data_IF_530040345872
#
_entry.id   IF_530040345872
#
_cell.length_a   1.000
_cell.length_b   1.000
_cell.length_c   1.000
_cell.angle_alpha   90.00
_cell.angle_beta   90.00
_cell.angle_gamma   90.00
#
_symmetry.space_group_name_H-M   'P 1'
#
loop_
_entity.id
_entity.type
_entity.pdbx_description
1 polymer ?
#
# COMPACT_ATOMS: atom_id res chain seq x y z
N UNK A 1 15.68 -0.05 -16.91
CA UNK A 1 15.53 0.38 -15.71
C UNK A 1 16.75 0.49 -15.04
N UNK A 2 17.22 1.59 -14.40
CA UNK A 2 18.80 1.73 -13.76
C UNK A 2 18.27 1.83 -12.21
N UNK A 3 19.76 1.31 -12.09
CA UNK A 3 19.78 0.71 -10.94
C UNK A 3 21.71 1.36 -10.27
N UNK A 4 21.87 1.79 -9.20
CA UNK A 4 22.90 2.17 -8.93
C UNK A 4 23.64 1.29 -8.36
N UNK A 5 24.39 1.09 -9.22
CA UNK A 5 25.63 0.40 -9.36
C UNK A 5 26.94 0.99 -8.04
N UNK A 6 27.46 -0.62 -7.61
CA UNK A 6 28.36 -0.59 -6.08
C UNK A 6 29.35 0.52 -6.69
N UNK A 7 30.24 0.65 -8.06
CA UNK A 7 30.95 1.35 -8.46
C UNK A 7 31.13 2.32 -9.00
N UNK A 8 29.60 3.45 -8.46
CA UNK A 8 29.62 5.07 -8.97
C UNK A 8 28.66 5.02 -10.08
N UNK A 9 28.63 4.18 -10.65
CA UNK A 9 27.86 4.67 -12.27
C UNK A 9 26.45 4.09 -12.32
N UNK A 10 25.66 4.25 -12.57
CA UNK A 10 24.09 3.93 -12.98
C UNK A 10 24.30 2.68 -14.12
N UNK A 11 23.82 1.11 -13.87
CA UNK A 11 23.76 0.28 -14.80
C UNK A 11 22.31 0.29 -14.88
N UNK A 12 22.39 -0.17 -16.41
CA UNK A 12 21.00 -0.14 -17.34
C UNK A 12 20.79 -1.63 -16.89
N UNK A 13 19.74 -2.12 -15.95
CA UNK A 13 18.83 -3.62 -16.56
C UNK A 13 17.96 -3.67 -17.50
N UNK A 14 18.10 -4.38 -18.86
CA UNK A 14 17.71 -4.41 -20.19
C UNK A 14 16.00 -5.88 -19.67
N UNK A 15 15.08 -4.98 -19.45
CA UNK A 15 13.63 -5.73 -18.71
C UNK A 15 13.26 -6.07 -20.56
N UNK A 16 12.72 -7.31 -20.88
CA UNK A 16 12.06 -7.58 -22.23
C UNK A 16 10.61 -7.52 -21.58
N UNK A 17 9.75 -7.29 -22.63
CA UNK A 17 8.53 -7.92 -22.40
C UNK A 17 7.99 -8.33 -22.23
N UNK A 18 9.01 -9.97 -21.99
CA UNK A 18 8.37 -11.03 -21.67
C UNK A 18 8.45 -11.32 -20.09
N UNK A 19 9.77 -10.35 -19.35
CA UNK A 19 10.11 -10.54 -18.05
C UNK A 19 8.83 -9.62 -17.42
N UNK A 20 8.76 -8.60 -18.07
CA UNK A 20 7.66 -7.90 -17.40
C UNK A 20 6.51 -8.45 -17.55
N UNK A 21 6.00 -9.10 -18.56
CA UNK A 21 4.68 -9.80 -18.87
C UNK A 21 4.31 -11.22 -17.57
N UNK A 22 5.60 -11.63 -17.83
CA UNK A 22 5.89 -12.86 -16.84
C UNK A 22 5.49 -12.51 -15.19
N UNK A 23 5.84 -11.66 -14.79
CA UNK A 23 6.05 -11.71 -13.28
C UNK A 23 4.60 -10.73 -13.20
N UNK A 24 3.61 -9.71 -14.14
CA UNK A 24 2.71 -9.28 -14.05
C UNK A 24 2.08 -10.75 -14.05
N UNK A 25 1.93 -11.98 -14.95
CA UNK A 25 1.09 -12.65 -14.68
C UNK A 25 1.13 -13.59 -13.75
N UNK A 26 2.06 -13.66 -13.15
CA UNK A 26 2.49 -14.48 -11.45
C UNK A 26 1.60 -13.40 -10.32
N UNK A 27 2.35 -12.11 -10.59
CA UNK A 27 1.26 -11.44 -9.32
C UNK A 27 -0.43 -11.57 -9.65
N UNK A 28 -0.82 -11.87 -10.70
CA UNK A 28 -2.21 -11.62 -11.19
C UNK A 28 -2.67 -12.92 -10.76
N UNK A 29 -1.99 -13.92 -10.76
CA UNK A 29 -2.75 -15.30 -10.72
C UNK A 29 -2.40 -15.64 -9.04
N UNK A 30 -1.23 -14.80 -8.46
CA UNK A 30 -1.46 -15.31 -7.04
C UNK A 30 -1.78 -14.41 -6.02
N UNK A 31 -2.51 -13.24 -6.35
CA UNK A 31 -3.22 -11.99 -5.74
C UNK A 31 -4.34 -11.73 -6.77
N UNK A 32 -4.99 -12.65 -7.08
CA UNK A 32 -6.12 -12.21 -8.22
C UNK A 32 -7.21 -11.08 -7.32
N UNK A 33 -6.71 -11.19 -6.15
CA UNK A 33 -8.03 -9.78 -5.44
C UNK A 33 -7.62 -8.10 -5.29
N UNK A 34 -5.74 -8.29 -5.78
CA UNK A 34 -5.31 -7.06 -5.48
C UNK A 34 -5.21 -6.00 -7.25
N UNK A 35 -5.12 -6.62 -8.43
CA UNK A 35 -5.30 -6.09 -9.92
C UNK A 35 -6.41 -7.22 -10.51
N UNK A 36 -7.50 -6.88 -10.78
CA UNK A 36 -8.44 -6.96 -11.11
C UNK A 36 -9.19 -6.53 -11.60
N UNK A 37 -10.11 -6.62 -12.49
CA UNK A 37 -11.17 -5.94 -13.59
C UNK A 37 -12.13 -4.52 -12.48
N UNK A 38 -12.40 -3.71 -12.58
CA UNK A 38 -13.34 -2.50 -12.29
C UNK A 38 -12.34 -2.27 -10.81
N UNK A 39 -11.43 -3.05 -10.33
CA UNK A 39 -10.60 -2.94 -9.03
C UNK A 39 -9.47 -1.26 -9.17
N UNK A 40 -9.13 -0.72 -8.32
CA UNK A 40 -8.84 0.77 -8.79
C UNK A 40 -7.13 0.57 -7.76
N UNK A 41 -6.17 1.24 -8.28
CA UNK A 41 -4.85 1.66 -7.33
C UNK A 41 -4.25 3.03 -7.81
N UNK A 42 -3.93 3.33 -6.35
CA UNK A 42 -3.39 4.88 -6.58
C UNK A 42 -1.65 4.58 -6.41
N UNK A 43 -1.34 4.65 -7.68
CA UNK A 43 0.17 4.78 -7.99
C UNK A 43 0.51 6.31 -7.41
N UNK A 44 1.95 6.13 -6.69
CA UNK A 44 2.63 7.28 -6.53
C UNK A 44 4.41 7.22 -6.40
N UNK A 45 4.63 5.73 -6.89
CA UNK A 45 5.96 5.16 -6.78
C UNK A 45 6.32 5.66 -8.56
N UNK A 46 7.61 6.09 -8.13
CA UNK A 46 8.07 6.18 -9.58
C UNK A 46 8.17 5.28 -10.18
N UNK A 47 7.88 5.63 -11.81
CA UNK A 47 8.01 4.66 -13.14
C UNK A 47 9.70 4.32 -13.48
N UNK A 48 10.18 4.85 -12.58
CA UNK A 48 11.75 4.62 -12.99
C UNK A 48 11.95 3.51 -12.13
N UNK A 49 11.39 3.13 -11.17
CA UNK A 49 11.57 2.00 -10.15
C UNK A 49 10.47 0.83 -10.31
N UNK A 50 10.75 -0.63 -10.41
CA UNK A 50 10.24 -1.41 -10.93
C UNK A 50 9.24 -1.84 -10.12
N UNK A 51 8.73 -1.37 -9.14
CA UNK A 51 7.94 -1.75 -8.58
C UNK A 51 6.59 -0.72 -9.03
N UNK A 52 6.65 0.41 -9.67
CA UNK A 52 5.86 1.43 -10.32
C UNK A 52 5.53 0.93 -11.42
N UNK A 53 7.10 0.53 -12.18
CA UNK A 53 5.85 0.22 -13.59
C UNK A 53 5.51 -1.66 -13.53
N UNK A 54 5.91 -2.14 -12.56
CA UNK A 54 5.26 -3.73 -12.18
C UNK A 54 3.64 -3.16 -12.26
N UNK A 55 3.15 -2.60 -11.18
CA UNK A 55 1.82 -1.66 -10.99
C UNK A 55 1.30 -1.65 -12.37
N UNK A 56 2.14 -0.54 -13.02
CA UNK A 56 1.54 0.13 -14.40
C UNK A 56 1.23 -0.79 -15.35
N UNK A 57 2.01 -1.45 -15.13
CA UNK A 57 1.67 -3.25 -16.26
C UNK A 57 0.74 -3.75 -16.19
N UNK A 58 0.72 -4.53 -15.01
CA UNK A 58 -0.01 -5.13 -14.20
C UNK A 58 -1.52 -4.36 -14.43
N UNK A 59 -1.83 -3.70 -14.27
CA UNK A 59 -3.48 -2.74 -14.16
C UNK A 59 -3.46 -2.72 -15.61
N UNK A 60 -2.92 -2.47 -16.15
CA UNK A 60 -3.08 -2.49 -17.59
C UNK A 60 -3.74 -3.84 -18.29
N UNK A 61 -3.06 -4.85 -17.90
CA UNK A 61 -2.95 -6.48 -18.05
C UNK A 61 -4.35 -6.90 -17.53
N UNK A 62 -4.60 -5.81 -16.63
CA UNK A 62 -5.93 -6.66 -15.24
C UNK A 62 -7.20 -5.73 -15.47
N UNK A 63 -6.82 -4.64 -16.68
CA UNK A 63 -7.87 -3.61 -16.83
C UNK A 63 -8.38 -2.93 -15.45
N UNK A 64 -6.79 -2.72 -14.45
CA UNK A 64 -7.48 -2.05 -13.30
C UNK A 64 -7.48 -0.46 -13.32
N UNK A 65 -8.10 0.17 -12.80
CA UNK A 65 -8.01 1.66 -13.00
C UNK A 65 -7.34 2.33 -12.48
N UNK A 66 -6.08 3.18 -12.93
CA UNK A 66 -5.28 3.91 -12.16
C UNK A 66 -5.67 5.01 -12.05
N UNK A 67 -5.32 5.65 -10.92
CA UNK A 67 -4.84 7.02 -10.35
C UNK A 67 -3.45 7.12 -10.02
N UNK A 68 -2.87 8.54 -10.20
CA UNK A 68 -1.54 8.85 -10.26
C UNK A 68 -1.33 9.97 -9.58
N UNK A 69 -0.41 9.83 -8.54
CA UNK A 69 0.08 11.25 -7.51
C UNK A 69 1.51 11.42 -7.87
N UNK A 70 1.74 12.71 -8.23
CA UNK A 70 2.64 13.08 -9.15
C UNK A 70 3.57 13.68 -7.53
N UNK A 71 3.23 13.94 -6.34
CA UNK A 71 3.50 14.44 -5.24
C UNK A 71 3.39 13.85 -4.33
N UNK A 72 4.35 13.03 -3.37
CA UNK A 72 3.73 12.65 -2.26
C UNK A 72 2.93 13.47 -1.19
N UNK A 73 3.41 14.38 -0.66
CA UNK A 73 2.59 15.23 -0.10
C UNK A 73 1.20 15.45 0.08
N UNK A 74 0.59 15.35 -1.58
CA UNK A 74 -1.00 15.27 -1.70
C UNK A 74 -1.31 13.26 -1.47
N UNK A 75 -0.77 12.83 -1.47
CA UNK A 75 -0.73 11.70 -1.18
C UNK A 75 -1.97 11.07 -0.29
N UNK A 76 -2.51 12.09 1.00
CA UNK A 76 -3.58 11.59 1.42
C UNK A 76 -4.64 11.99 1.13
N UNK A 77 -4.46 13.38 0.68
CA UNK A 77 -5.85 14.18 0.06
C UNK A 77 -6.13 13.21 -1.14
N UNK A 78 -5.20 12.34 -2.00
CA UNK A 78 -5.35 12.07 -3.38
C UNK A 78 -6.34 10.65 -2.96
N UNK A 79 -5.91 9.78 -1.84
CA UNK A 79 -6.38 8.57 -1.17
C UNK A 79 -7.70 8.64 -0.32
N UNK A 80 -8.02 10.15 0.17
CA UNK A 80 -9.69 10.11 0.82
C UNK A 80 -10.46 10.52 -0.60
N UNK A 81 -9.75 11.08 -2.02
CA UNK A 81 -10.65 11.61 -2.84
C UNK A 81 -11.09 10.62 -4.34
N UNK A 82 -9.83 9.64 -4.19
CA UNK A 82 -9.79 8.78 -5.58
C UNK A 82 -10.64 7.13 -4.53
N UNK A 83 -10.03 6.56 -3.42
CA UNK A 83 -10.70 5.62 -2.60
C UNK A 83 -10.19 4.48 -3.18
N UNK A 84 -8.76 4.23 -3.73
CA UNK A 84 -8.55 2.88 -4.21
C UNK A 84 -9.08 1.64 -3.15
N UNK A 85 -9.22 0.66 -4.03
CA UNK A 85 -9.10 -0.50 -3.66
C UNK A 85 -8.00 -1.32 -3.35
N UNK A 86 -6.54 -0.78 -3.64
CA UNK A 86 -5.36 -2.05 -3.51
C UNK A 86 -4.43 -0.24 -3.27
N UNK A 87 -3.50 -0.27 -2.60
CA UNK A 87 -2.42 0.20 -2.41
C UNK A 87 -0.96 -0.45 -2.40
N UNK A 88 -0.32 -0.25 -3.08
CA UNK A 88 1.39 -0.69 -2.88
C UNK A 88 1.88 0.52 -2.37
N UNK A 89 2.86 0.20 -1.17
CA UNK A 89 3.68 1.28 -0.67
C UNK A 89 4.76 0.24 -0.18
N UNK A 90 6.10 1.17 0.15
CA UNK A 90 7.17 0.65 0.96
C UNK A 90 6.73 1.39 2.41
N UNK A 91 7.78 0.51 3.59
CA UNK A 91 6.88 0.55 5.09
C UNK A 91 7.26 2.18 5.55
N UNK A 92 8.47 3.18 4.75
CA UNK A 92 7.99 4.40 5.67
C UNK A 92 7.14 5.41 5.14
N UNK A 93 5.77 4.84 3.65
CA UNK A 93 5.00 5.50 3.40
C UNK A 93 4.25 5.36 4.63
N UNK A 94 3.90 3.97 4.61
CA UNK A 94 2.67 3.38 6.08
C UNK A 94 3.36 4.40 6.82
N UNK A 95 4.67 4.30 7.70
CA UNK A 95 4.85 5.22 8.95
C UNK A 95 4.61 6.84 8.96
N UNK A 96 5.13 7.45 7.66
CA UNK A 96 4.60 8.71 7.70
C UNK A 96 2.93 9.12 7.79
N UNK A 97 2.36 8.10 7.08
CA UNK A 97 0.44 7.95 7.07
C UNK A 97 0.38 8.05 8.56
N UNK A 98 0.70 7.12 9.17
CA UNK A 98 0.57 6.49 10.71
C UNK A 98 0.82 7.24 11.41
N UNK A 99 2.19 8.13 11.33
CA UNK A 99 2.58 9.82 12.32
C UNK A 99 2.01 10.84 12.40
N UNK A 100 1.40 11.06 10.95
CA UNK A 100 0.83 12.31 10.49
C UNK A 100 -0.92 11.97 11.27
N UNK A 101 -1.22 10.87 11.00
CA UNK A 101 -2.46 10.38 11.16
C UNK A 101 -2.65 10.89 12.92
N UNK A 102 -1.71 9.89 13.73
CA UNK A 102 -1.56 10.52 14.78
C UNK A 102 -1.18 11.75 15.50
N UNK A 103 -0.53 12.23 15.27
CA UNK A 103 -0.26 14.12 14.93
C UNK A 103 -1.63 14.68 15.19
N UNK A 104 -2.49 14.73 13.98
CA UNK A 104 -3.50 15.05 13.57
C UNK A 104 -4.75 14.77 14.94
N UNK A 105 -4.90 13.53 15.39
CA UNK A 105 -5.61 12.69 16.58
C UNK A 105 -4.93 13.89 18.01
N UNK A 106 -3.96 13.87 17.72
CA UNK A 106 -3.52 14.48 19.52
C UNK A 106 -3.91 16.08 19.43
N UNK A 107 -3.47 16.61 17.98
CA UNK A 107 -3.88 18.10 18.12
C UNK A 107 -5.41 18.36 18.21
N UNK A 108 -6.01 17.24 17.79
CA UNK A 108 -7.77 17.61 17.64
C UNK A 108 -8.40 17.03 19.34
N UNK A 109 -7.41 16.24 20.36
CA UNK A 109 -7.98 16.11 21.51
C UNK A 109 -8.40 14.24 21.42
N UNK A 110 -8.39 13.60 20.72
CA UNK A 110 -8.59 12.68 20.25
C UNK A 110 -7.41 11.62 19.95
N UNK A 111 -5.99 11.80 20.89
CA UNK A 111 -4.75 11.03 20.71
C UNK A 111 -5.22 9.77 21.49
N UNK A 112 -5.65 9.47 22.84
CA UNK A 112 -5.69 8.78 23.39
C UNK A 112 -6.98 7.48 22.60
N UNK A 113 -7.95 7.93 21.99
CA UNK A 113 -8.89 6.96 20.92
C UNK A 113 -8.09 6.35 19.80
N UNK A 114 -7.46 7.27 19.52
CA UNK A 114 -6.38 6.98 18.24
C UNK A 114 -4.82 5.81 18.64
N UNK A 115 -4.97 6.24 20.02
CA UNK A 115 -3.61 4.93 20.41
C UNK A 115 -4.41 4.24 20.96
N UNK A 116 -5.41 3.90 21.23
CA UNK A 116 -6.23 2.84 22.13
C UNK A 116 -6.57 1.89 20.28
N UNK A 117 -7.13 2.25 19.51
CA UNK A 117 -7.51 2.15 18.30
C UNK A 117 -6.27 1.22 17.21
N UNK A 118 -4.62 1.96 17.30
CA UNK A 118 -3.46 1.13 17.21
C UNK A 118 -3.00 0.33 18.18
N UNK A 119 -3.36 0.27 19.19
CA UNK A 119 -2.89 -0.89 20.50
C UNK A 119 -3.99 -2.24 20.05
N UNK A 120 -5.20 -1.57 19.36
CA UNK A 120 -6.15 -3.01 18.95
C UNK A 120 -6.05 -3.73 17.68
N UNK A 121 -5.18 -2.92 16.61
CA UNK A 121 -5.40 -3.11 15.68
C UNK A 121 -4.07 -3.99 15.87
N UNK A 122 -2.90 -3.65 16.67
CA UNK A 122 -1.76 -4.41 16.47
C UNK A 122 -2.00 -5.81 17.17
N UNK A 123 -2.25 -5.85 18.53
CA UNK A 123 -3.44 -6.75 19.09
C UNK A 123 -3.99 -7.65 17.97
N UNK A 124 -4.70 -6.97 17.98
CA UNK A 124 -6.12 -8.30 16.44
C UNK A 124 -5.09 -8.69 15.70
N UNK A 125 -4.35 -8.48 15.08
CA UNK A 125 -3.19 -8.93 13.58
C UNK A 125 -2.36 -9.75 14.63
N UNK A 126 -1.44 -9.91 15.77
CA UNK A 126 -0.73 -10.49 16.47
C UNK A 126 -1.53 -12.06 17.21
N UNK A 127 -2.86 -11.61 17.26
CA UNK A 127 -3.88 -12.51 17.69
C UNK A 127 -4.49 -13.49 16.50
N UNK A 128 -4.05 -13.30 15.03
CA UNK A 128 -4.58 -13.88 13.69
C UNK A 128 -3.37 -15.31 13.88
N UNK A 129 -2.22 -15.03 14.28
CA UNK A 129 -0.73 -15.55 14.12
C UNK A 129 -0.84 -16.50 15.73
N UNK A 130 -1.94 -16.58 16.06
CA UNK A 130 -1.86 -17.21 17.67
C UNK A 130 -2.80 -17.93 17.91
N UNK A 131 -3.80 -18.74 16.90
CA UNK A 131 -5.47 -19.27 16.76
C UNK A 131 -6.51 -18.39 17.10
N UNK A 132 -6.29 -17.21 16.21
CA UNK A 132 -7.44 -15.97 16.55
C UNK A 132 -7.61 -14.97 17.62
N UNK A 133 -8.23 -13.89 17.58
CA UNK A 133 -8.57 -13.16 18.96
C UNK A 133 -9.94 -14.03 19.57
N UNK A 134 -9.63 -13.63 20.59
CA UNK A 134 -10.42 -13.70 22.04
C UNK A 134 -11.88 -13.04 21.99
N UNK A 135 -12.79 -13.27 22.58
CA UNK A 135 -14.08 -12.49 22.53
C UNK A 135 -13.90 -10.85 23.14
N UNK A 136 -12.94 -10.56 24.05
CA UNK A 136 -12.75 -9.07 24.69
C UNK A 136 -12.08 -8.44 23.33
N UNK A 137 -11.35 -9.20 22.18
CA UNK A 137 -10.37 -8.60 21.10
C UNK A 137 -11.83 -7.98 20.05
N UNK A 138 -12.03 -9.36 19.91
CA UNK A 138 -13.47 -8.84 18.73
C UNK A 138 -14.24 -7.64 19.39
N UNK A 139 -14.68 -7.69 20.49
CA UNK A 139 -15.34 -6.48 20.92
C UNK A 139 -14.89 -5.36 20.94
N UNK A 140 -13.61 -5.21 21.23
CA UNK A 140 -12.93 -3.61 20.93
C UNK A 140 -12.47 -3.64 19.63
N UNK A 141 -12.27 -4.88 18.98
CA UNK A 141 -11.96 -4.12 17.31
C UNK A 141 -13.18 -3.64 16.90
N UNK A 142 -14.11 -4.08 16.53
CA UNK A 142 -15.33 -3.93 16.18
C UNK A 142 -15.78 -2.49 16.52
N UNK A 143 -15.29 -2.22 18.06
CA UNK A 143 -15.55 -0.19 18.03
C UNK A 143 -14.49 0.79 17.29
N UNK A 144 -13.87 0.16 16.48
CA UNK A 144 -12.74 1.06 16.43
C UNK A 144 -13.01 0.74 14.13
N UNK A 145 -13.18 -0.43 14.16
CA UNK A 145 -13.84 -0.81 13.07
C UNK A 145 -14.76 0.39 12.19
N UNK A 146 -14.64 1.20 12.34
CA UNK A 146 -16.06 1.88 11.61
C UNK A 146 -15.81 3.25 11.06
#
# INVERSE_FOLDING_TARGET
IYTSGTTGRPKGCELTHHNLLTEVRTIAGVFPELLTAGGSVLLFLPLAHVFGKVIQCGAVYTRTIVGHTADVTELLPDLAAFRPTFLLAVPRVFEKVYNGARQRAHNDGKGKIFDAAADTAIAWSKAQDTGGPGIALRAKHALFDK
#
